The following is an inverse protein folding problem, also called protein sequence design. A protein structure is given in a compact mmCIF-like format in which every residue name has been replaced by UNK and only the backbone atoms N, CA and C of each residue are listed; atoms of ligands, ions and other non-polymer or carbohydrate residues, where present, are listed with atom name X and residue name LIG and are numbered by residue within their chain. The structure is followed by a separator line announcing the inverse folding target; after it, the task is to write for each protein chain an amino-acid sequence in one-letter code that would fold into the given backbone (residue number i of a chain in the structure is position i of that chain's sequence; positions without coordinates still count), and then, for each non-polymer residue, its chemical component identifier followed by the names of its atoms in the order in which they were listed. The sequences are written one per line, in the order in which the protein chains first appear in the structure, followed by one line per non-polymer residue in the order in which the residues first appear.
data_IF_255533895347
#
_entry.id   IF_255533895347
#
_cell.length_a   1.000
_cell.length_b   1.000
_cell.length_c   1.000
_cell.angle_alpha   90.00
_cell.angle_beta   90.00
_cell.angle_gamma   90.00
#
_symmetry.space_group_name_H-M   'P 1'
#
loop_
_entity.id
_entity.type
_entity.pdbx_description
1 polymer ?
#
# COMPACT_ATOMS: atom_id res chain seq x y z
N UNK A 1 -9.78 11.82 5.40
CA UNK A 1 -8.63 10.55 5.36
C UNK A 1 -7.32 10.93 4.33
N UNK A 2 -6.21 10.17 4.23
CA UNK A 2 -5.52 10.77 3.33
C UNK A 2 -4.79 9.53 2.92
N UNK A 3 -5.18 9.53 1.77
CA UNK A 3 -5.04 8.57 0.71
C UNK A 3 -3.09 8.30 0.32
N UNK A 4 -2.45 7.42 0.46
CA UNK A 4 -0.82 6.71 0.05
C UNK A 4 -1.29 5.92 -0.54
N UNK A 5 -0.35 6.09 -2.03
CA UNK A 5 0.12 4.77 -2.74
C UNK A 5 1.79 4.62 -2.18
N UNK A 6 1.48 3.07 -1.76
CA UNK A 6 2.97 2.91 -1.06
C UNK A 6 2.84 1.29 -2.09
N UNK A 7 4.57 1.61 -2.11
CA UNK A 7 5.82 0.80 -2.90
C UNK A 7 6.63 0.26 -2.01
N UNK A 8 7.47 -0.35 -2.91
CA UNK A 8 8.68 -0.89 -2.43
C UNK A 8 8.96 -2.25 -2.77
N UNK A 9 10.25 -2.92 -3.46
CA UNK A 9 10.66 -4.07 -3.35
C UNK A 9 9.95 -5.35 -2.48
N UNK A 10 10.32 -6.51 -2.75
CA UNK A 10 10.52 -7.72 -1.26
C UNK A 10 10.97 -7.60 -0.48
N UNK A 11 10.71 -7.74 0.84
CA UNK A 11 11.44 -7.45 1.83
C UNK A 11 12.51 -5.55 2.32
N UNK A 12 11.77 -4.57 1.56
CA UNK A 12 12.21 -3.79 1.95
C UNK A 12 11.52 -3.01 3.11
N UNK A 13 10.37 -3.89 3.88
CA UNK A 13 9.98 -3.24 5.31
C UNK A 13 8.55 -2.34 4.94
N UNK A 14 8.18 -2.43 4.11
CA UNK A 14 6.76 -1.41 3.79
C UNK A 14 5.59 -1.97 4.80
N UNK A 15 5.69 -3.32 4.94
CA UNK A 15 4.46 -3.71 5.86
C UNK A 15 4.97 -3.41 7.42
N UNK A 16 5.90 -3.44 7.68
CA UNK A 16 6.58 -2.99 8.79
C UNK A 16 6.31 -1.66 9.01
N UNK A 17 6.95 -0.49 8.20
CA UNK A 17 6.47 0.62 8.02
C UNK A 17 5.05 1.23 8.38
N UNK A 18 4.29 0.02 7.68
CA UNK A 18 2.45 0.75 7.70
C UNK A 18 2.08 0.12 8.94
N UNK A 19 2.62 -0.96 9.74
CA UNK A 19 2.17 -0.92 11.17
C UNK A 19 2.67 0.07 12.45
N UNK A 20 4.32 0.36 12.05
CA UNK A 20 4.33 1.53 12.96
C UNK A 20 3.56 3.22 12.52
N UNK A 21 3.12 3.46 11.38
CA UNK A 21 2.46 4.14 10.97
C UNK A 21 0.90 3.85 12.05
N UNK A 22 0.28 2.79 12.26
CA UNK A 22 -0.59 2.18 13.17
C UNK A 22 -0.50 2.42 14.22
N UNK A 23 0.63 1.93 14.65
CA UNK A 23 0.61 1.79 16.37
C UNK A 23 0.78 3.40 16.91
N UNK A 24 1.82 3.90 15.99
CA UNK A 24 1.77 5.51 16.31
C UNK A 24 0.45 6.14 16.23
N UNK A 25 -0.48 6.03 15.34
CA UNK A 25 -1.95 6.79 15.27
C UNK A 25 -2.69 6.02 16.17
N UNK A 26 -2.71 5.02 16.95
CA UNK A 26 -3.32 4.29 17.86
C UNK A 26 -3.09 4.76 19.28
N UNK A 27 -1.18 4.89 19.83
CA UNK A 27 -0.63 5.44 20.79
C UNK A 27 -1.48 6.80 20.87
N UNK A 28 -1.60 7.94 19.82
CA UNK A 28 -1.47 9.26 19.79
C UNK A 28 -2.92 9.96 19.74
N UNK A 29 -3.85 9.11 19.31
CA UNK A 29 -4.88 9.67 18.87
C UNK A 29 -6.31 8.53 18.83
N UNK A 30 -7.27 8.92 19.73
CA UNK A 30 -8.47 8.09 19.71
C UNK A 30 -9.54 7.70 18.75
N UNK A 31 -9.01 8.53 17.53
CA UNK A 31 -9.89 9.02 16.19
C UNK A 31 -8.95 9.01 15.03
N UNK A 32 -7.47 8.79 15.19
CA UNK A 32 -6.99 8.64 13.48
C UNK A 32 -7.08 7.42 13.64
N UNK A 33 -6.73 6.92 12.01
CA UNK A 33 -7.10 5.16 11.83
C UNK A 33 -5.94 5.39 10.59
N UNK A 34 -5.30 4.15 10.77
CA UNK A 34 -4.20 3.52 9.76
C UNK A 34 -5.29 2.40 8.87
N UNK A 35 -5.55 2.81 7.67
CA UNK A 35 -5.65 1.04 6.90
C UNK A 35 -4.70 0.69 6.05
N UNK A 36 -4.73 -0.66 5.87
CA UNK A 36 -3.78 -1.34 4.80
C UNK A 36 -4.63 -1.72 3.76
N UNK A 37 -4.60 -1.65 2.45
CA UNK A 37 -5.23 -2.24 1.48
C UNK A 37 -4.21 -2.71 0.38
N UNK A 38 -4.79 -3.59 -0.22
CA UNK A 38 -3.96 -4.01 -1.68
C UNK A 38 -4.34 -4.10 -2.89
N UNK A 39 -4.35 -3.86 -4.04
CA UNK A 39 -5.04 -4.24 -5.22
C UNK A 39 -5.03 -5.72 -5.74
N UNK A 40 -4.37 -6.38 -4.87
CA UNK A 40 -4.70 -7.99 -5.07
C UNK A 40 -5.48 -8.24 -4.09
N UNK A 41 -5.62 -7.54 -3.10
CA UNK A 41 -6.48 -8.32 -2.13
C UNK A 41 -8.21 -8.83 -2.43
N UNK A 42 -8.57 -8.25 -3.12
CA UNK A 42 -9.59 -8.89 -4.00
C UNK A 42 -9.29 -10.00 -5.18
N UNK A 43 -8.37 -10.22 -5.82
CA UNK A 43 -7.47 -11.03 -6.39
C UNK A 43 -7.67 -12.31 -5.72
N UNK A 44 -6.99 -12.11 -4.50
CA UNK A 44 -6.42 -13.14 -3.80
C UNK A 44 -7.97 -14.10 -3.17
N UNK A 45 -9.30 -12.89 -2.73
CA UNK A 45 -10.12 -13.68 -2.43
C UNK A 45 -10.76 -14.37 -3.31
N UNK A 46 -11.19 -14.01 -4.87
CA UNK A 46 -11.24 -14.68 -6.08
C UNK A 46 -10.63 -16.24 -5.88
N UNK A 47 -8.87 -15.95 -5.80
CA UNK A 47 -8.49 -17.24 -6.32
C UNK A 47 -8.52 -18.27 -4.71
N UNK A 48 -9.00 -17.54 -3.99
CA UNK A 48 -8.97 -18.65 -2.82
C UNK A 48 -10.60 -19.26 -3.05
N UNK A 49 -11.83 -18.61 -3.91
CA UNK A 49 -12.74 -19.07 -3.83
C UNK A 49 -12.91 -20.47 -5.37
N UNK A 50 -11.32 -20.21 -6.13
CA UNK A 50 -11.06 -21.11 -7.13
C UNK A 50 -9.87 -22.13 -6.52
N UNK A 51 -9.77 -22.09 -5.30
CA UNK A 51 -8.78 -23.03 -4.25
C UNK A 51 -7.60 -23.03 -4.13
N UNK A 52 -6.96 -21.35 -4.26
CA UNK A 52 -5.99 -21.52 -4.00
C UNK A 52 -6.11 -21.51 -2.51
N UNK A 53 -5.00 -21.74 -1.74
CA UNK A 53 -4.94 -22.27 -0.86
C UNK A 53 -3.90 -21.20 0.20
N UNK A 54 -3.17 -20.41 -0.42
CA UNK A 54 -2.51 -18.73 -0.02
C UNK A 54 -0.95 -19.14 -0.35
N UNK A 55 -0.10 -20.08 -0.95
CA UNK A 55 1.02 -21.23 -1.61
C UNK A 55 1.50 -20.07 -2.07
N UNK A 56 2.72 -19.85 -2.23
CA UNK A 56 4.17 -19.36 -2.42
C UNK A 56 4.78 -19.58 -4.05
N UNK A 57 4.26 -20.58 -4.38
CA UNK A 57 5.22 -21.13 -5.50
C UNK A 57 5.21 -20.62 -6.63
N UNK A 58 5.91 -21.09 -7.68
CA UNK A 58 5.84 -20.49 -8.75
C UNK A 58 4.26 -20.39 -9.69
N UNK A 59 3.48 -21.97 -9.67
CA UNK A 59 2.64 -22.04 -10.43
C UNK A 59 1.41 -20.87 -9.70
N UNK A 60 1.17 -20.93 -8.84
CA UNK A 60 0.35 -19.88 -7.57
C UNK A 60 0.65 -18.52 -7.81
N UNK A 61 1.93 -18.01 -7.87
CA UNK A 61 2.30 -16.57 -8.82
C UNK A 61 1.69 -16.21 -10.05
N UNK A 62 1.91 -17.40 -11.08
CA UNK A 62 1.71 -17.14 -12.09
C UNK A 62 0.01 -16.92 -12.06
N UNK A 63 -0.71 -18.14 -11.30
CA UNK A 63 -2.09 -17.81 -11.58
C UNK A 63 -2.59 -16.76 -11.00
N UNK A 64 -1.79 -16.03 -9.80
CA UNK A 64 -2.60 -14.73 -9.29
C UNK A 64 -2.33 -13.50 -10.44
N UNK A 65 -1.09 -13.66 -11.17
CA UNK A 65 -0.73 -12.68 -12.28
C UNK A 65 -1.83 -12.83 -13.21
N UNK A 66 -2.34 -13.66 -13.89
CA UNK A 66 -2.75 -13.89 -14.73
C UNK A 66 -4.21 -13.94 -14.44
N UNK A 67 -4.63 -14.15 -13.40
CA UNK A 67 -5.95 -13.82 -12.50
C UNK A 67 -6.11 -12.15 -12.67
N UNK A 68 -5.15 -11.44 -12.15
CA UNK A 68 -4.98 -9.74 -11.57
C UNK A 68 -5.07 -9.43 -13.26
N UNK A 69 -4.64 -9.72 -14.23
CA UNK A 69 -4.75 -9.14 -15.59
C UNK A 69 -5.71 -9.62 -16.15
N UNK A 70 -6.72 -10.60 -16.30
CA UNK A 70 -7.79 -11.10 -16.70
C UNK A 70 -8.81 -10.18 -16.16
N UNK A 71 -8.51 -9.80 -14.45
CA UNK A 71 -9.80 -9.01 -13.79
C UNK A 71 -9.54 -7.45 -14.08
N UNK A 72 -8.25 -6.94 -14.47
CA UNK A 72 -8.11 -5.30 -15.10
C UNK A 72 -8.45 -5.24 -16.56
N UNK A 73 -8.29 -6.37 -17.27
CA UNK A 73 -8.53 -6.09 -18.72
C UNK A 73 -10.09 -6.00 -19.01
N UNK A 74 -10.67 -7.14 -17.98
CA UNK A 74 -12.27 -7.05 -17.96
C UNK A 74 -12.59 -5.67 -17.69
N UNK A 75 -12.51 -5.01 -16.71
CA UNK A 75 -13.48 -4.03 -15.66
C UNK A 75 -12.43 -3.25 -15.20
N UNK A 76 -11.01 -3.53 -14.81
CA UNK A 76 -10.07 -2.83 -13.90
C UNK A 76 -10.62 -3.03 -12.86
N UNK A 77 -10.86 -4.08 -12.51
CA UNK A 77 -11.49 -4.86 -11.03
C UNK A 77 -10.93 -4.15 -9.81
N UNK A 78 -9.54 -4.56 -10.08
CA UNK A 78 -8.06 -4.29 -8.44
C UNK A 78 -8.59 -2.87 -8.36
N UNK A 79 -8.81 -1.81 -9.31
CA UNK A 79 -9.06 -0.49 -9.57
C UNK A 79 -10.50 -0.13 -8.86
N UNK A 80 -11.32 -0.64 -9.25
CA UNK A 80 -12.44 -0.25 -9.12
C UNK A 80 -13.00 -0.89 -6.88
N UNK A 81 -11.85 -2.26 -7.13
CA UNK A 81 -12.50 -2.68 -5.67
C UNK A 81 -11.77 -1.43 -4.43
N UNK A 82 -10.39 -1.37 -4.86
CA UNK A 82 -9.89 0.06 -4.07
C UNK A 82 -10.74 1.37 -3.68
N UNK A 83 -11.33 1.51 -4.91
CA UNK A 83 -12.19 2.74 -4.76
C UNK A 83 -13.48 2.81 -3.98
N UNK A 84 -14.13 1.66 -4.26
CA UNK A 84 -15.70 0.62 -3.47
C UNK A 84 -14.74 1.09 -2.25
N UNK A 85 -13.74 0.60 -1.77
CA UNK A 85 -13.37 -0.20 0.10
C UNK A 85 -13.07 1.46 0.12
N UNK A 86 -12.07 2.58 -0.10
CA UNK A 86 -12.43 4.30 -0.14
C UNK A 86 -13.25 4.84 0.25
N UNK A 87 -14.54 4.79 -0.84
CA UNK A 87 -15.80 5.52 -0.59
C UNK A 87 -16.46 4.47 0.34
N UNK A 88 -16.47 3.50 0.92
CA UNK A 88 -17.13 2.87 1.61
C UNK A 88 -16.51 3.51 3.14
N UNK A 89 -15.26 3.47 3.48
CA UNK A 89 -14.75 3.96 4.53
C UNK A 89 -14.81 5.58 4.93
N UNK A 90 -14.50 6.24 3.53
CA UNK A 90 -14.97 7.90 3.87
C UNK A 90 -16.82 7.82 4.04
N UNK A 91 -17.79 7.04 3.55
CA UNK A 91 -19.18 7.54 3.99
C UNK A 91 -19.32 6.70 5.12
N UNK A 92 -18.86 5.62 6.29
CA UNK A 92 -18.76 5.49 7.49
C UNK A 92 -18.54 6.28 8.17
N UNK A 93 -17.35 6.87 7.96
CA UNK A 93 -16.76 8.35 8.47
C UNK A 93 -17.34 9.12 8.91
N UNK A 94 -18.21 10.00 7.67
CA UNK A 94 -19.07 10.87 7.96
C UNK A 94 -20.08 11.35 8.89
N UNK A 95 -20.45 10.07 9.28
CA UNK A 95 -21.37 9.72 10.77
C UNK A 95 -20.42 10.25 11.86
N UNK A 96 -19.20 10.62 12.02
CA UNK A 96 -18.63 10.63 13.23
C UNK A 96 -17.62 11.87 13.14
N UNK A 97 -18.02 13.10 13.25
CA UNK A 97 -18.37 14.42 12.56
C UNK A 97 -16.81 15.05 13.12
N UNK A 98 -15.94 14.82 13.31
CA UNK A 98 -14.45 14.78 14.06
C UNK A 98 -13.74 13.47 13.83
N UNK A 99 -13.78 12.44 13.31
CA UNK A 99 -12.82 11.49 13.49
C UNK A 99 -12.28 10.86 11.59
N UNK A 100 -12.29 11.88 10.98
CA UNK A 100 -11.77 11.82 9.51
C UNK A 100 -10.15 12.17 9.94
N UNK A 101 -9.85 11.82 10.67
CA UNK A 101 -8.29 12.14 10.26
C UNK A 101 -7.65 10.73 10.13
N UNK A 102 -6.55 10.45 9.61
CA UNK A 102 -5.94 9.36 9.31
C UNK A 102 -5.13 8.82 7.92
N UNK A 103 -4.82 7.64 7.78
CA UNK A 103 -4.44 7.26 6.86
C UNK A 103 -4.82 6.16 5.75
N UNK A 104 -4.71 6.05 4.89
CA UNK A 104 -5.10 5.03 3.56
C UNK A 104 -4.00 4.40 2.93
N UNK A 105 -3.60 3.22 3.34
CA UNK A 105 -2.15 2.86 2.69
C UNK A 105 -2.68 2.13 1.46
N UNK A 106 -2.38 1.95 0.38
CA UNK A 106 -2.93 1.34 -0.68
C UNK A 106 -1.59 0.65 -1.32
N UNK A 107 -1.41 -0.69 -1.31
CA UNK A 107 -0.34 -1.53 -1.80
C UNK A 107 -0.71 -1.44 -3.54
N UNK A 108 0.23 -0.72 -4.32
CA UNK A 108 0.05 -1.14 -5.80
C UNK A 108 2.00 -1.24 -6.56
N UNK A 109 1.59 -1.79 -7.32
CA UNK A 109 3.26 -2.12 -7.73
C UNK A 109 3.26 -2.05 -9.40
N UNK A 110 2.07 -1.53 -10.09
CA UNK A 110 2.15 -1.41 -11.53
C UNK A 110 1.94 -0.03 -12.00
N UNK A 111 2.78 0.87 -12.56
CA UNK A 111 3.08 1.63 -13.11
C UNK A 111 1.97 2.97 -13.14
N UNK A 112 1.68 2.19 -14.31
CA UNK A 112 -0.19 2.14 -14.64
C UNK A 112 -1.11 2.21 -13.96
N UNK A 113 -1.57 1.59 -13.07
CA UNK A 113 -2.61 1.62 -11.66
C UNK A 113 -2.18 2.67 -10.77
N UNK A 114 -0.74 2.92 -10.22
CA UNK A 114 -0.50 4.12 -9.81
C UNK A 114 -1.00 5.08 -9.98
N UNK A 115 -0.66 5.74 -11.25
CA UNK A 115 -0.94 6.83 -12.06
C UNK A 115 -2.52 6.99 -11.60
N UNK A 116 -3.55 6.44 -12.75
CA UNK A 116 -4.98 6.65 -12.02
C UNK A 116 -5.37 6.38 -10.60
N UNK A 117 -4.46 5.54 -9.67
CA UNK A 117 -4.91 5.82 -8.27
C UNK A 117 -4.77 7.41 -7.92
N UNK A 118 -3.34 7.72 -7.91
CA UNK A 118 -3.07 9.39 -7.69
C UNK A 118 -4.12 10.06 -8.51
N UNK A 119 -4.26 9.85 -9.55
CA UNK A 119 -4.93 10.75 -10.39
C UNK A 119 -6.40 10.89 -9.75
N UNK A 120 -7.04 10.25 -9.37
CA UNK A 120 -8.32 9.39 -9.14
C UNK A 120 -9.28 9.74 -7.53
N UNK A 121 -7.63 9.68 -6.74
CA UNK A 121 -7.88 9.46 -5.30
C UNK A 121 -7.49 10.69 -4.79
N UNK A 122 -6.65 11.56 -5.56
CA UNK A 122 -5.98 12.78 -4.96
C UNK A 122 -4.75 12.31 -4.25
N UNK A 123 -4.48 11.30 -4.52
CA UNK A 123 -3.46 10.27 -3.73
C UNK A 123 -1.86 10.61 -4.02
N UNK A 124 -0.83 10.45 -2.30
CA UNK A 124 0.17 10.64 -2.99
C UNK A 124 1.04 9.49 -2.91
N UNK A 125 2.40 9.63 -3.58
CA UNK A 125 3.22 8.22 -3.31
C UNK A 125 4.48 7.79 -2.89
N UNK A 126 4.58 7.17 -2.33
CA UNK A 126 5.55 6.86 -1.16
C UNK A 126 5.96 5.59 -1.51
N UNK A 127 7.92 5.40 -1.64
CA UNK A 127 8.30 4.09 -1.88
C UNK A 127 9.26 4.39 -0.65
N UNK A 128 9.30 2.65 -0.17
CA UNK A 128 10.01 2.07 0.72
C UNK A 128 11.57 1.81 0.25
N UNK A 129 12.32 2.13 0.74
CA UNK A 129 13.85 1.37 -0.29
C UNK A 129 14.76 0.78 0.77
N UNK A 130 15.40 -0.43 0.44
CA UNK A 130 16.55 -0.87 1.54
C UNK A 130 17.53 -1.33 0.49
N UNK A 131 18.67 -1.05 0.71
CA UNK A 131 19.70 -1.40 -0.02
C UNK A 131 19.86 -3.14 0.04
N UNK A 132 19.91 -3.61 1.09
CA UNK A 132 19.95 -5.02 1.18
C UNK A 132 19.07 -6.33 0.65
N UNK A 133 17.94 -5.04 0.54
CA UNK A 133 16.51 -5.88 -0.39
C UNK A 133 17.55 -5.80 -1.82
N UNK A 134 17.23 -4.10 -2.00
CA UNK A 134 17.69 -4.35 -3.43
C UNK A 134 19.05 -5.13 -4.08
N UNK A 135 20.31 -4.92 -3.36
CA UNK A 135 20.99 -5.89 -3.29
C UNK A 135 20.83 -7.75 -4.07
N UNK A 136 19.77 -8.28 -3.58
CA UNK A 136 19.16 -9.35 -3.82
C UNK A 136 19.38 -9.79 -5.37
N UNK A 137 20.37 -10.11 -6.62
CA UNK A 137 20.48 -10.79 -7.23
C UNK A 137 19.15 -11.16 -8.23
N UNK A 138 17.93 -11.55 -7.71
CA UNK A 138 16.59 -11.72 -8.27
C UNK A 138 15.62 -10.48 -8.06
N UNK A 139 15.87 -9.62 -8.60
CA UNK A 139 14.69 -8.48 -8.82
C UNK A 139 14.10 -9.04 -10.41
N UNK A 140 12.87 -9.60 -9.88
CA UNK A 140 11.55 -9.57 -11.17
C UNK A 140 11.72 -8.62 -11.79
N UNK A 141 10.72 -8.44 -12.86
CA UNK A 141 10.38 -7.09 -13.61
C UNK A 141 9.69 -6.35 -12.85
N UNK A 142 8.85 -6.97 -12.31
CA UNK A 142 7.62 -5.78 -11.21
C UNK A 142 8.65 -5.54 -10.25
N UNK A 143 9.58 -6.44 -9.85
CA UNK A 143 10.67 -5.06 -9.04
C UNK A 143 10.99 -4.05 -9.64
N UNK A 144 11.89 -3.89 -10.73
CA UNK A 144 12.29 -3.48 -11.67
C UNK A 144 11.20 -2.32 -12.36
N UNK A 145 10.10 -2.09 -12.01
CA UNK A 145 9.08 -1.42 -12.29
C UNK A 145 8.87 -0.21 -10.99
N UNK A 146 9.28 -0.71 -10.05
CA UNK A 146 8.96 -0.52 -8.89
C UNK A 146 10.22 1.03 -8.44
N UNK A 147 11.17 0.36 -8.66
CA UNK A 147 12.58 1.26 -8.83
C UNK A 147 12.41 2.11 -9.74
N UNK A 148 11.91 2.16 -10.74
CA UNK A 148 12.08 3.40 -12.34
C UNK A 148 10.24 4.49 -12.35
N UNK A 149 9.30 3.95 -11.29
CA UNK A 149 8.79 4.91 -11.03
C UNK A 149 8.98 5.77 -10.31
N UNK A 150 8.94 7.20 -10.35
CA UNK A 150 8.72 8.87 -9.39
C UNK A 150 8.25 8.58 -8.58
N UNK A 151 8.33 8.92 -7.59
CA UNK A 151 7.44 8.87 -6.11
C UNK A 151 7.75 10.36 -5.55
N UNK A 152 6.84 10.92 -4.78
CA UNK A 152 6.36 12.05 -3.88
C UNK A 152 7.72 11.75 -2.74
N UNK A 153 7.53 10.78 -2.29
CA UNK A 153 8.39 10.22 -1.12
C UNK A 153 9.20 9.35 -1.11
N UNK A 154 10.55 9.07 -0.94
CA UNK A 154 11.33 7.94 -0.31
C UNK A 154 11.39 8.03 1.22
N UNK A 155 11.37 6.92 1.20
CA UNK A 155 12.13 6.35 2.90
C UNK A 155 12.92 4.98 2.88
N UNK A 156 14.99 5.57 3.34
CA UNK A 156 15.42 4.54 3.52
C UNK A 156 15.00 3.93 4.40
N UNK A 157 15.08 2.56 4.84
CA UNK A 157 15.12 1.66 5.59
C UNK A 157 16.59 0.63 5.85
N UNK A 158 17.84 1.23 5.71
CA UNK A 158 18.75 0.72 6.28
C UNK A 158 19.51 0.59 7.56
N UNK A 159 18.32 1.43 8.94
CA UNK A 159 19.04 1.27 9.85
C UNK A 159 18.03 0.20 10.96
N UNK A 160 18.21 0.64 12.10
CA UNK A 160 17.28 -0.27 12.95
C UNK A 160 15.41 0.02 12.45
N UNK A 161 14.92 -0.97 13.22
CA UNK A 161 13.68 -1.09 13.37
C UNK A 161 12.94 0.80 14.23
N UNK A 162 13.78 0.95 14.96
CA UNK A 162 13.29 2.49 15.68
C UNK A 162 13.85 3.43 15.19
N UNK A 163 14.79 3.52 13.82
CA UNK A 163 14.77 4.35 13.37
C UNK A 163 13.55 4.43 12.29
N UNK A 164 13.14 3.31 11.89
CA UNK A 164 12.05 3.18 10.43
C UNK A 164 10.83 3.63 11.34
N UNK A 165 10.69 3.34 12.32
CA UNK A 165 9.19 3.88 13.45
C UNK A 165 9.88 5.42 13.88
N UNK A 166 11.00 5.77 13.46
CA UNK A 166 11.09 7.58 14.23
C UNK A 166 10.46 7.71 12.81
N UNK A 167 10.78 7.77 11.75
CA UNK A 167 10.87 8.15 10.10
C UNK A 167 9.38 7.61 9.78
N UNK A 168 8.54 6.63 10.51
CA UNK A 168 6.92 6.53 9.99
C UNK A 168 6.38 7.92 10.95
N UNK A 169 6.98 8.27 12.16
CA UNK A 169 6.45 9.26 12.76
C UNK A 169 6.65 10.77 12.35
N UNK A 170 7.85 10.46 12.05
CA UNK A 170 7.92 12.00 11.04
C UNK A 170 7.09 12.43 9.70
N UNK A 171 7.16 11.37 8.87
CA UNK A 171 6.07 11.15 7.46
C UNK A 171 4.74 11.13 8.07
N UNK A 172 3.87 10.61 9.12
CA UNK A 172 2.74 11.26 9.65
C UNK A 172 2.43 12.77 10.03
N UNK A 173 3.82 13.18 10.62
CA UNK A 173 3.46 14.10 11.21
C UNK A 173 3.74 15.94 9.77
N UNK A 174 4.72 15.25 9.16
CA UNK A 174 5.45 16.23 8.32
C UNK A 174 4.39 16.14 6.72
N UNK A 175 4.42 14.90 6.35
CA UNK A 175 4.01 15.07 4.85
C UNK A 175 2.75 14.41 4.78
N UNK A 176 1.60 14.10 5.77
CA UNK A 176 -0.06 14.04 6.07
C UNK A 176 0.01 15.22 6.26
N UNK A 177 0.48 15.78 8.22
CA UNK A 177 0.12 16.71 8.27
C UNK A 177 -1.42 15.77 9.56
N UNK A 178 -0.83 15.12 9.86
CA UNK A 178 -1.46 14.40 10.97
C UNK A 178 -1.42 14.90 12.18
N UNK A 179 -2.15 15.29 12.70
CA UNK A 179 -1.94 15.99 14.48
C UNK A 179 -2.27 14.46 15.43
N UNK A 180 -0.96 14.41 15.39
CA UNK A 180 -0.25 12.82 16.73
C UNK A 180 0.39 13.68 17.63
#
# INVERSE_FOLDING_TARGET
MRVVIINGIGGSGKDTFVEFCKDILEENSWFARCMNISTVDYVKEIARHCGWGGEKDPASRKFLSDLKRAMTEWRDVPVQDIKNRIRYIENCSQYHSKENEGVIFVHCREPEEIDRLVHELNATTLLIRRDAAENIQQINDSDNNVLNYTYDYTIYNNDSLDALRAAALVYLREFLDLTI
#
